data_IF_983265827557
#
_entry.id   IF_983265827557
#
_cell.length_a   1.000
_cell.length_b   1.000
_cell.length_c   1.000
_cell.angle_alpha   90.00
_cell.angle_beta   90.00
_cell.angle_gamma   90.00
#
_symmetry.space_group_name_H-M   'P 1'
#
loop_
_entity.id
_entity.type
_entity.pdbx_description
1 polymer ?
#
# COMPACT_ATOMS: atom_id res chain seq x y z
N UNK A 1 -24.40 16.01 7.68
CA UNK A 1 -24.38 14.38 7.80
C UNK A 1 -25.61 14.36 7.17
N UNK A 2 -26.75 14.95 7.26
CA UNK A 2 -27.42 15.26 6.49
C UNK A 2 -27.58 14.79 4.86
N UNK A 3 -26.77 15.49 4.05
CA UNK A 3 -26.63 15.55 2.75
C UNK A 3 -25.60 13.76 2.39
N UNK A 4 -25.33 13.49 3.35
CA UNK A 4 -24.98 12.00 3.17
C UNK A 4 -26.09 11.13 3.41
N UNK A 5 -26.91 10.94 3.84
CA UNK A 5 -27.81 10.42 3.82
C UNK A 5 -29.15 10.26 3.28
N UNK A 6 -29.06 12.06 3.12
CA UNK A 6 -29.65 12.37 1.20
C UNK A 6 -29.18 12.05 0.57
N UNK A 7 -27.81 11.16 0.21
CA UNK A 7 -27.13 10.94 -1.01
C UNK A 7 -27.12 11.98 -1.88
N UNK A 8 -26.63 13.28 -1.37
CA UNK A 8 -26.49 14.53 -2.40
C UNK A 8 -24.90 14.80 -1.63
N UNK A 9 -24.48 14.46 -1.24
CA UNK A 9 -22.68 14.49 -1.33
C UNK A 9 -22.10 13.87 -1.91
N UNK A 10 -21.18 14.38 -2.79
CA UNK A 10 -20.46 13.98 -4.04
C UNK A 10 -19.27 13.67 -3.65
N UNK A 11 -18.89 12.29 -4.24
CA UNK A 11 -17.57 11.62 -3.84
C UNK A 11 -16.87 12.01 -5.23
N UNK A 12 -15.46 11.54 -5.76
CA UNK A 12 -14.96 11.65 -6.67
C UNK A 12 -15.01 10.85 -7.79
N UNK A 13 -16.18 9.78 -7.46
CA UNK A 13 -16.39 8.94 -8.18
C UNK A 13 -17.43 9.65 -8.99
N UNK A 14 -18.35 10.60 -8.17
CA UNK A 14 -19.69 11.09 -8.99
C UNK A 14 -19.05 12.56 -10.06
N UNK A 15 -18.25 13.20 -9.83
CA UNK A 15 -18.01 13.86 -10.26
C UNK A 15 -17.62 13.97 -12.21
N UNK A 16 -18.36 15.25 -12.15
CA UNK A 16 -18.56 15.43 -14.22
C UNK A 16 -18.12 16.76 -14.41
N UNK A 17 -17.42 16.59 -15.10
CA UNK A 17 -16.58 17.82 -15.80
C UNK A 17 -17.08 17.86 -17.75
N UNK A 18 -17.36 19.50 -17.73
CA UNK A 18 -17.17 19.75 -19.46
C UNK A 18 -16.43 18.95 -20.03
N UNK A 19 -16.35 17.93 -20.76
CA UNK A 19 -16.02 17.29 -21.92
C UNK A 19 -15.03 16.12 -21.22
N UNK A 20 -15.66 15.51 -19.80
CA UNK A 20 -14.46 14.54 -19.11
C UNK A 20 -14.51 13.42 -19.80
N UNK A 21 -13.50 12.89 -20.23
CA UNK A 21 -13.59 11.43 -20.15
C UNK A 21 -13.89 10.37 -18.87
N UNK A 22 -14.11 9.16 -18.76
CA UNK A 22 -13.97 7.91 -18.14
C UNK A 22 -13.15 6.80 -18.72
N UNK A 23 -12.44 6.94 -17.75
CA UNK A 23 -11.23 6.10 -17.88
C UNK A 23 -10.95 4.62 -17.05
N UNK A 24 -10.62 3.83 -17.74
CA UNK A 24 -9.93 2.87 -16.95
C UNK A 24 -8.52 1.72 -17.30
N UNK A 25 -7.67 1.47 -16.38
CA UNK A 25 -6.76 1.03 -16.41
C UNK A 25 -6.94 -0.18 -16.70
N UNK A 26 -5.65 -1.22 -17.92
CA UNK A 26 -5.63 -2.40 -18.28
C UNK A 26 -4.35 -3.49 -17.97
N UNK A 27 -4.90 -3.85 -16.29
CA UNK A 27 -3.91 -4.61 -15.40
C UNK A 27 -3.05 -5.78 -16.32
N UNK A 28 -1.89 -5.65 -15.97
CA UNK A 28 -0.51 -6.92 -16.22
C UNK A 28 -1.83 -8.12 -15.24
N UNK A 29 -1.37 -9.23 -16.03
CA UNK A 29 -2.03 -10.79 -15.14
C UNK A 29 -1.18 -10.69 -13.58
N UNK A 30 0.06 -10.43 -13.67
CA UNK A 30 0.68 -10.28 -12.31
C UNK A 30 1.48 -8.85 -12.33
N UNK A 31 2.04 -8.87 -11.11
CA UNK A 31 3.41 -7.76 -10.63
C UNK A 31 4.35 -8.21 -11.34
N UNK A 32 4.76 -9.05 -12.20
CA UNK A 32 6.42 -9.38 -12.69
C UNK A 32 5.86 -9.29 -13.96
N UNK A 33 4.53 -9.32 -14.70
CA UNK A 33 4.31 -9.27 -16.10
C UNK A 33 4.76 -7.82 -16.73
N UNK A 34 5.04 -8.43 -18.28
CA UNK A 34 5.95 -7.37 -19.24
C UNK A 34 4.77 -7.40 -20.25
N UNK A 35 4.43 -6.21 -20.94
CA UNK A 35 3.31 -6.17 -22.16
C UNK A 35 4.56 -6.38 -23.06
N UNK A 36 4.16 -7.35 -23.93
CA UNK A 36 5.17 -7.62 -25.15
C UNK A 36 4.41 -7.14 -26.48
N UNK A 37 3.11 -7.43 -26.60
CA UNK A 37 2.01 -7.01 -27.55
C UNK A 37 0.88 -6.59 -26.87
N UNK A 38 0.59 -6.03 -28.05
CA UNK A 38 -0.96 -5.19 -27.94
C UNK A 38 -1.18 -5.18 -29.22
N UNK A 39 -2.85 -6.10 -29.95
CA UNK A 39 -3.51 -5.84 -30.96
C UNK A 39 -3.63 -4.87 -31.50
N UNK A 40 -2.77 -4.55 -32.63
CA UNK A 40 -3.22 -3.12 -33.34
C UNK A 40 -4.80 -3.12 -34.14
N UNK A 41 -5.16 -4.13 -34.38
CA UNK A 41 -6.35 -4.34 -34.96
C UNK A 41 -7.37 -3.79 -34.27
N UNK A 42 -7.28 -3.82 -33.18
CA UNK A 42 -8.38 -3.80 -32.00
C UNK A 42 -8.19 -2.36 -31.50
N UNK A 43 -7.05 -2.12 -31.62
CA UNK A 43 -6.10 -0.61 -30.95
C UNK A 43 -7.03 0.34 -31.94
N UNK A 44 -6.65 0.08 -33.02
CA UNK A 44 -7.30 1.16 -34.52
C UNK A 44 -8.97 0.85 -34.36
N UNK A 45 -9.73 0.02 -34.14
CA UNK A 45 -11.08 -0.48 -34.31
C UNK A 45 -11.48 0.72 -33.18
N UNK A 46 -10.63 0.21 -31.76
CA UNK A 46 -11.57 1.33 -30.80
C UNK A 46 -11.09 2.94 -31.06
N UNK A 47 -10.32 3.17 -31.65
CA UNK A 47 -10.10 4.20 -32.16
C UNK A 47 -10.87 4.96 -32.79
N UNK A 48 -11.02 4.10 -34.11
CA UNK A 48 -12.69 4.39 -34.94
C UNK A 48 -13.86 4.59 -34.45
N UNK A 49 -14.01 3.86 -33.05
CA UNK A 49 -15.40 4.26 -32.29
C UNK A 49 -15.14 5.20 -31.35
N UNK A 50 -14.12 6.11 -31.40
CA UNK A 50 -13.89 7.13 -31.02
C UNK A 50 -13.47 6.79 -28.86
N UNK A 51 -12.77 5.86 -29.13
CA UNK A 51 -12.58 5.33 -27.91
C UNK A 51 -11.16 5.77 -28.01
N UNK A 52 -10.01 6.62 -26.98
CA UNK A 52 -8.41 6.25 -26.85
C UNK A 52 -8.01 4.98 -25.95
N UNK A 53 -6.80 4.66 -26.47
CA UNK A 53 -6.34 3.56 -25.84
C UNK A 53 -4.66 3.98 -25.63
N UNK A 54 -4.32 4.14 -24.81
CA UNK A 54 -2.93 5.06 -24.05
C UNK A 54 -1.58 3.83 -23.40
N UNK A 55 -0.85 4.23 -24.18
CA UNK A 55 0.33 3.17 -23.19
C UNK A 55 1.77 4.27 -23.72
N UNK A 56 2.11 3.68 -22.11
CA UNK A 56 3.31 3.81 -21.74
C UNK A 56 4.16 2.62 -21.00
N UNK A 57 5.08 1.91 -22.18
CA UNK A 57 5.53 0.45 -21.64
C UNK A 57 4.75 -0.38 -21.79
N UNK A 58 4.42 -0.84 -20.62
CA UNK A 58 3.40 -1.88 -19.72
C UNK A 58 2.38 -1.00 -19.41
N UNK A 59 2.14 0.36 -18.94
CA UNK A 59 0.92 0.93 -18.33
C UNK A 59 -0.21 0.95 -19.39
N UNK A 60 -1.34 0.08 -19.70
CA UNK A 60 -2.27 0.49 -20.79
C UNK A 60 -3.47 0.83 -19.71
N UNK A 61 -4.35 1.34 -20.53
CA UNK A 61 -5.13 2.15 -20.36
C UNK A 61 -6.36 2.56 -21.50
N UNK A 62 -7.68 2.72 -21.10
CA UNK A 62 -8.95 3.03 -22.11
C UNK A 62 -9.56 4.55 -21.96
N UNK A 63 -9.93 5.42 -22.51
CA UNK A 63 -10.86 6.47 -22.00
C UNK A 63 -11.91 6.92 -23.20
N UNK A 64 -13.21 6.96 -22.51
CA UNK A 64 -13.86 7.43 -23.69
C UNK A 64 -15.00 8.48 -23.24
N UNK A 65 -15.80 8.74 -23.38
CA UNK A 65 -16.36 10.04 -23.05
C UNK A 65 -18.07 9.25 -22.52
N UNK A 66 -18.57 7.98 -22.81
CA UNK A 66 -19.42 6.55 -22.60
C UNK A 66 -18.49 5.80 -21.56
N UNK A 67 -19.25 6.02 -20.41
CA UNK A 67 -18.39 5.28 -19.24
C UNK A 67 -18.43 3.56 -19.69
N UNK A 68 -19.64 3.24 -20.07
CA UNK A 68 -19.68 1.67 -20.35
C UNK A 68 -18.87 1.76 -21.40
N UNK A 69 -18.89 1.99 -22.58
CA UNK A 69 -17.95 2.39 -23.27
C UNK A 69 -16.43 1.83 -23.14
N UNK A 70 -15.83 2.70 -22.33
CA UNK A 70 -14.47 2.84 -21.91
C UNK A 70 -14.66 1.56 -20.29
N UNK A 71 -15.52 0.97 -20.17
CA UNK A 71 -15.22 -0.54 -19.61
C UNK A 71 -15.49 -1.37 -20.40
N UNK A 72 -16.06 -1.47 -21.80
CA UNK A 72 -16.08 -2.59 -22.37
C UNK A 72 -14.81 -2.57 -23.49
N UNK A 73 -14.38 -1.41 -23.61
CA UNK A 73 -13.01 -0.90 -24.27
C UNK A 73 -12.19 -1.87 -23.94
N UNK A 74 -11.82 -1.73 -22.13
CA UNK A 74 -10.68 -1.74 -21.32
C UNK A 74 -11.16 -3.19 -21.18
N UNK A 75 -11.79 -4.46 -21.01
CA UNK A 75 -12.59 -5.97 -21.46
C UNK A 75 -11.68 -6.18 -22.86
N UNK A 76 -12.34 -5.80 -24.02
CA UNK A 76 -11.18 -5.52 -24.80
C UNK A 76 -9.61 -5.83 -25.26
N UNK A 77 -9.41 -4.24 -24.94
CA UNK A 77 -7.84 -4.50 -24.25
C UNK A 77 -7.41 -5.35 -23.99
N UNK A 78 -7.67 -5.90 -22.73
CA UNK A 78 -6.86 -6.85 -21.43
C UNK A 78 -7.01 -7.95 -22.88
N UNK A 79 -7.95 -8.41 -23.45
CA UNK A 79 -8.46 -10.08 -24.07
C UNK A 79 -7.06 -9.60 -25.49
N UNK A 80 -6.98 -8.66 -25.46
CA UNK A 80 -6.08 -8.45 -27.37
C UNK A 80 -4.49 -8.39 -26.35
N UNK A 81 -4.00 -8.04 -25.37
CA UNK A 81 -2.94 -7.87 -24.60
C UNK A 81 -1.97 -9.01 -24.09
N UNK A 82 -0.48 -9.51 -24.96
CA UNK A 82 -0.17 -10.19 -24.64
C UNK A 82 1.40 -10.11 -23.71
N UNK A 83 1.03 -10.86 -22.54
CA UNK A 83 2.07 -10.69 -21.51
C UNK A 83 3.24 -11.58 -21.69
N UNK A 84 4.06 -11.30 -21.10
CA UNK A 84 5.81 -12.27 -20.65
C UNK A 84 5.98 -12.00 -19.06
N UNK A 85 5.44 -13.37 -18.43
CA UNK A 85 5.71 -13.21 -16.77
C UNK A 85 7.48 -12.99 -16.93
N UNK A 86 7.58 -12.37 -15.50
CA UNK A 86 9.23 -12.59 -15.78
C UNK A 86 9.65 -13.24 -14.35
N UNK A 87 8.59 -13.42 -13.55
CA UNK A 87 8.40 -14.95 -12.81
C UNK A 87 7.06 -14.73 -11.84
N UNK A 88 6.79 -16.32 -11.56
CA UNK A 88 5.22 -16.15 -10.27
C UNK A 88 5.79 -15.86 -8.99
N UNK A 89 4.31 -15.48 -8.59
CA UNK A 89 4.13 -15.22 -6.98
C UNK A 89 4.84 -15.95 -6.14
N UNK A 90 5.47 -16.17 -5.41
CA UNK A 90 5.55 -17.35 -4.55
C UNK A 90 4.58 -17.60 -3.61
N UNK A 91 4.29 -19.00 -3.64
CA UNK A 91 3.07 -19.92 -3.08
C UNK A 91 3.77 -20.43 -1.76
N UNK A 92 4.82 -20.34 -0.82
CA UNK A 92 5.07 -21.24 -0.52
C UNK A 92 4.74 -20.34 1.54
N UNK A 93 4.63 -21.02 2.56
CA UNK A 93 3.86 -20.64 3.74
C UNK A 93 4.78 -19.06 4.07
N UNK A 94 3.87 -18.39 4.10
CA UNK A 94 4.28 -16.55 4.22
C UNK A 94 4.37 -16.43 5.38
N UNK A 95 4.22 -17.00 6.92
CA UNK A 95 4.75 -16.81 8.08
C UNK A 95 5.82 -17.91 8.19
N UNK A 96 6.25 -18.45 7.40
CA UNK A 96 7.42 -19.06 7.63
C UNK A 96 8.35 -18.23 6.54
N UNK A 97 8.26 -17.89 5.31
CA UNK A 97 8.99 -16.49 5.11
C UNK A 97 9.09 -15.47 5.98
N UNK A 98 8.00 -14.92 6.74
CA UNK A 98 7.98 -13.87 7.70
C UNK A 98 9.50 -14.22 8.87
N UNK A 99 9.19 -15.46 9.33
CA UNK A 99 10.59 -15.66 10.20
C UNK A 99 11.90 -15.98 9.44
N UNK A 100 12.05 -16.59 8.54
CA UNK A 100 13.19 -16.89 7.41
C UNK A 100 13.61 -16.26 6.48
N UNK A 101 13.25 -15.07 6.17
CA UNK A 101 13.80 -14.68 4.76
C UNK A 101 14.99 -13.07 5.50
N UNK A 102 15.43 -12.80 4.83
CA UNK A 102 16.31 -11.65 5.38
C UNK A 102 15.98 -10.64 5.59
N UNK A 103 15.90 -10.25 6.81
CA UNK A 103 15.69 -9.07 7.76
C UNK A 103 16.32 -8.16 8.04
N UNK A 104 16.09 -6.99 8.49
CA UNK A 104 16.91 -5.56 9.30
C UNK A 104 15.80 -5.76 10.59
N UNK A 105 17.09 -6.07 11.40
CA UNK A 105 16.33 -6.33 13.09
C UNK A 105 16.90 -5.19 13.64
N UNK A 106 16.04 -4.37 14.93
CA UNK A 106 16.28 -3.19 16.01
C UNK A 106 15.55 -3.68 16.97
N UNK A 107 16.24 -3.92 17.84
CA UNK A 107 15.53 -3.63 19.40
C UNK A 107 14.86 -2.09 19.39
N UNK A 108 13.52 -2.64 20.15
CA UNK A 108 13.01 -1.31 20.63
C UNK A 108 12.90 -0.81 22.59
N UNK A 109 13.05 0.48 22.53
CA UNK A 109 13.04 0.77 23.79
C UNK A 109 11.99 1.50 24.35
N UNK A 110 12.02 1.68 25.53
CA UNK A 110 10.77 2.28 26.35
C UNK A 110 10.12 3.57 25.20
N UNK A 111 8.86 3.81 25.36
CA UNK A 111 8.72 4.90 24.26
C UNK A 111 8.36 4.06 23.18
N UNK A 112 8.13 2.93 22.91
CA UNK A 112 8.35 2.18 21.50
C UNK A 112 9.07 2.85 20.38
N UNK A 113 10.50 3.01 21.06
CA UNK A 113 11.51 3.83 20.29
C UNK A 113 12.06 2.30 19.41
N UNK A 114 12.77 2.76 18.40
CA UNK A 114 13.88 1.71 17.93
C UNK A 114 14.75 2.50 18.18
N UNK A 115 15.92 1.63 18.16
CA UNK A 115 17.61 2.15 18.54
C UNK A 115 18.46 1.51 17.96
N UNK A 116 19.26 2.12 17.47
CA UNK A 116 20.27 1.45 16.27
C UNK A 116 21.26 0.77 16.64
N UNK A 117 21.06 -0.24 17.26
CA UNK A 117 22.27 -1.29 18.27
C UNK A 117 21.59 -2.60 17.87
N UNK A 118 22.54 -3.21 18.22
CA UNK A 118 22.47 -5.07 17.92
C UNK A 118 21.18 -5.56 18.73
N UNK A 119 20.63 -6.61 18.34
CA UNK A 119 19.41 -7.21 18.87
C UNK A 119 20.04 -7.54 19.82
N UNK A 120 20.15 -7.54 21.42
CA UNK A 120 20.20 -8.59 22.54
C UNK A 120 19.78 -10.01 21.77
N UNK A 121 21.07 -10.91 22.56
CA UNK A 121 20.64 -12.69 22.76
C UNK A 121 18.87 -12.67 23.67
N UNK A 122 18.45 -13.48 23.24
CA UNK A 122 17.69 -14.06 23.58
C UNK A 122 18.22 -14.64 24.91
N UNK A 123 17.59 -14.14 26.46
CA UNK A 123 18.29 -14.98 27.75
C UNK A 123 17.69 -15.70 28.21
N UNK A 124 18.58 -17.04 29.11
CA UNK A 124 17.83 -17.72 29.66
C UNK A 124 16.21 -17.29 30.52
N UNK A 125 15.53 -17.87 31.02
CA UNK A 125 14.86 -17.40 32.11
C UNK A 125 15.50 -17.23 33.25
N UNK A 126 15.15 -16.39 34.18
CA UNK A 126 15.51 -16.58 35.60
C UNK A 126 15.68 -17.48 36.18
N UNK A 127 16.48 -17.16 37.40
CA UNK A 127 16.34 -18.59 38.16
C UNK A 127 14.99 -18.73 39.53
N UNK A 128 13.91 -17.41 39.02
CA UNK A 128 13.17 -17.61 39.98
C UNK A 128 12.02 -17.91 39.21
N UNK A 129 12.09 -18.55 37.74
CA UNK A 129 11.19 -18.45 37.46
C UNK A 129 10.52 -20.41 37.77
N UNK A 130 9.32 -19.96 37.10
CA UNK A 130 8.84 -21.77 37.36
C UNK A 130 7.80 -21.86 36.52
N UNK A 131 7.60 -21.35 35.64
CA UNK A 131 6.87 -21.81 34.49
C UNK A 131 7.45 -20.26 33.52
N UNK A 132 7.55 -20.93 32.56
CA UNK A 132 8.15 -20.23 31.38
C UNK A 132 7.21 -20.67 29.74
N UNK A 133 6.39 -19.61 29.44
CA UNK A 133 5.65 -20.14 28.31
C UNK A 133 6.16 -19.48 26.54
N UNK A 134 5.98 -19.96 25.62
CA UNK A 134 5.87 -19.45 24.37
C UNK A 134 5.26 -19.52 23.62
N UNK A 135 4.46 -18.13 22.61
CA UNK A 135 3.68 -18.17 21.68
C UNK A 135 3.43 -17.94 20.54
N UNK A 136 3.65 -18.17 19.09
CA UNK A 136 3.37 -17.50 17.87
C UNK A 136 2.00 -17.29 17.53
N UNK A 137 1.96 -15.86 17.52
CA UNK A 137 0.48 -15.45 16.56
C UNK A 137 0.98 -15.09 15.09
N UNK A 138 -0.42 -15.09 14.47
CA UNK A 138 0.02 -14.91 13.14
C UNK A 138 -0.49 -13.61 12.68
N UNK A 139 -0.73 -12.88 11.52
CA UNK A 139 -1.35 -11.90 10.77
C UNK A 139 -1.44 -11.97 9.58
N UNK A 140 -2.57 -12.74 8.51
CA UNK A 140 -2.47 -12.29 6.97
C UNK A 140 -1.99 -10.66 7.01
N UNK A 141 -2.11 -10.75 5.10
CA UNK A 141 -2.57 -9.58 4.52
C UNK A 141 -3.69 -9.21 4.85
N UNK A 142 -4.26 -7.81 4.60
CA UNK A 142 -5.55 -7.44 4.95
C UNK A 142 -5.66 -6.34 4.00
N UNK A 143 -6.55 -6.25 3.07
CA UNK A 143 -7.35 -5.44 2.31
C UNK A 143 -8.03 -4.08 3.06
N UNK A 144 -7.79 -3.02 2.78
CA UNK A 144 -8.30 -2.00 3.64
C UNK A 144 -9.90 -1.94 3.27
N UNK A 145 -10.22 -2.76 2.08
CA UNK A 145 -11.99 -3.10 1.99
C UNK A 145 -12.79 -1.89 2.28
N UNK A 146 -12.56 -0.77 1.88
CA UNK A 146 -14.03 0.35 1.34
C UNK A 146 -14.51 0.16 0.27
N UNK A 147 -15.97 0.33 0.68
CA UNK A 147 -16.83 0.17 -0.24
C UNK A 147 -16.46 0.73 -1.77
N UNK A 148 -16.11 1.64 -2.08
CA UNK A 148 -16.27 2.67 -3.15
C UNK A 148 -14.56 2.42 -3.88
N UNK A 149 -14.36 1.70 -4.68
CA UNK A 149 -13.00 1.14 -5.04
C UNK A 149 -12.01 2.61 -5.25
N UNK A 150 -10.79 2.71 -5.90
CA UNK A 150 -10.04 4.29 -5.89
C UNK A 150 -10.41 4.78 -7.12
N UNK A 151 -10.63 6.07 -7.25
CA UNK A 151 -10.98 6.62 -8.12
C UNK A 151 -10.19 8.12 -8.26
N UNK A 152 -10.15 8.57 -9.08
CA UNK A 152 -9.43 10.51 -9.01
C UNK A 152 -9.77 10.67 -10.62
N UNK A 153 -9.96 12.19 -11.09
CA UNK A 153 -10.42 13.14 -11.83
C UNK A 153 -8.46 13.75 -12.07
N UNK A 154 -7.94 13.49 -13.57
CA UNK A 154 -7.17 15.00 -13.67
C UNK A 154 -7.27 15.14 -14.89
N UNK A 155 -6.90 16.69 -14.91
CA UNK A 155 -7.08 17.47 -16.17
C UNK A 155 -5.61 17.90 -16.26
N UNK A 156 -4.79 17.82 -17.94
CA UNK A 156 -3.42 18.22 -17.74
C UNK A 156 -3.88 19.27 -18.59
N UNK A 157 -3.16 20.45 -18.69
CA UNK A 157 -3.57 21.42 -19.93
C UNK A 157 -2.33 22.65 -19.91
N UNK A 158 -1.76 23.08 -20.82
CA UNK A 158 -1.08 24.24 -20.84
C UNK A 158 0.14 24.07 -19.86
N UNK A 159 0.72 23.14 -19.51
CA UNK A 159 1.81 22.06 -18.85
C UNK A 159 1.04 22.41 -17.19
N UNK A 160 0.39 22.51 -16.76
CA UNK A 160 -0.50 23.08 -15.40
C UNK A 160 -1.39 21.30 -15.24
N UNK A 161 -0.99 20.72 -14.17
CA UNK A 161 -1.93 19.44 -13.77
C UNK A 161 -2.67 19.69 -12.51
N UNK A 162 -3.71 19.34 -12.49
CA UNK A 162 -4.70 19.31 -11.76
C UNK A 162 -5.06 17.76 -11.54
N UNK A 163 -5.26 17.54 -10.05
CA UNK A 163 -6.17 15.93 -9.52
C UNK A 163 -6.79 15.82 -8.34
N UNK A 164 -7.89 15.91 -8.76
CA UNK A 164 -9.21 15.75 -7.75
C UNK A 164 -8.98 14.16 -7.19
N UNK A 165 -8.39 13.84 -6.08
CA UNK A 165 -8.61 12.44 -5.47
C UNK A 165 -9.06 12.58 -3.75
N UNK A 166 -9.11 11.41 -3.98
CA UNK A 166 -9.61 10.87 -2.17
C UNK A 166 -8.85 10.84 -1.39
N UNK A 167 -7.44 10.65 -1.74
CA UNK A 167 -6.25 10.81 -1.44
C UNK A 167 -6.23 11.32 0.35
N UNK A 168 -5.60 10.59 1.19
CA UNK A 168 -5.66 11.32 3.10
C UNK A 168 -4.32 12.05 2.86
N UNK A 169 -3.53 12.36 1.85
CA UNK A 169 -1.42 12.73 1.49
C UNK A 169 -1.52 13.65 0.43
N UNK A 170 -2.76 14.43 0.45
CA UNK A 170 -2.47 14.86 -1.48
C UNK A 170 -0.87 16.41 -1.07
N UNK A 171 -0.45 16.49 0.09
CA UNK A 171 0.69 17.18 -0.27
C UNK A 171 1.87 15.95 -0.70
N UNK A 172 1.89 15.10 0.16
CA UNK A 172 3.43 14.03 -0.14
C UNK A 172 2.62 13.18 -1.88
N UNK A 173 1.52 13.36 -1.96
CA UNK A 173 1.44 12.93 -3.90
C UNK A 173 1.78 13.86 -5.27
N UNK A 174 1.21 15.07 -4.34
CA UNK A 174 1.42 16.31 -5.27
C UNK A 174 2.91 15.73 -5.47
N UNK A 175 3.50 16.06 -4.81
CA UNK A 175 5.50 15.74 -4.81
C UNK A 175 5.35 14.64 -6.09
N UNK A 176 4.58 13.47 -5.64
CA UNK A 176 5.43 12.14 -5.91
C UNK A 176 4.89 12.57 -7.47
N UNK A 177 4.14 12.77 -7.51
CA UNK A 177 3.18 13.07 -9.02
C UNK A 177 4.09 13.71 -10.12
N UNK A 178 4.54 15.47 -9.30
CA UNK A 178 5.31 16.35 -10.05
C UNK A 178 6.72 15.51 -9.99
N UNK A 179 7.50 14.56 -9.23
CA UNK A 179 8.65 13.90 -10.05
C UNK A 179 8.24 13.11 -10.55
N UNK A 180 7.16 12.12 -10.44
CA UNK A 180 7.21 10.87 -11.35
C UNK A 180 6.69 11.63 -12.72
N UNK A 181 6.01 12.76 -13.12
CA UNK A 181 5.69 13.31 -14.43
C UNK A 181 6.86 14.47 -15.17
N UNK A 182 7.80 14.86 -14.11
CA UNK A 182 8.68 15.61 -14.47
C UNK A 182 8.42 17.14 -14.82
N UNK A 183 7.38 16.92 -14.03
CA UNK A 183 6.35 18.50 -13.80
C UNK A 183 6.83 19.64 -12.96
N UNK A 184 7.28 20.45 -13.24
CA UNK A 184 7.63 21.42 -11.82
C UNK A 184 6.74 21.57 -10.73
N UNK A 185 6.65 21.35 -9.08
CA UNK A 185 5.72 20.68 -8.25
C UNK A 185 4.40 22.07 -8.48
N UNK A 186 5.28 23.32 -8.43
CA UNK A 186 4.12 24.67 -8.23
C UNK A 186 2.99 24.71 -9.95
N UNK A 187 3.09 23.45 -10.56
CA UNK A 187 2.70 23.67 -11.97
C UNK A 187 1.29 22.21 -11.21
N UNK A 188 1.74 21.44 -10.22
CA UNK A 188 0.61 20.25 -9.88
C UNK A 188 -0.09 20.66 -8.83
N UNK A 189 -1.47 21.08 -9.08
CA UNK A 189 -2.36 21.12 -7.69
C UNK A 189 -3.46 19.62 -7.63
N UNK A 190 -3.05 19.29 -6.12
CA UNK A 190 -3.96 17.92 -5.79
C UNK A 190 -5.13 18.52 -4.80
N UNK A 191 -6.72 18.29 -5.28
CA UNK A 191 -7.91 18.61 -4.88
C UNK A 191 -8.34 17.79 -3.96
N UNK A 192 -8.15 17.65 -2.70
CA UNK A 192 -9.10 16.31 -2.12
C UNK A 192 -10.55 16.75 -2.34
N UNK A 193 -11.43 15.24 -2.25
CA UNK A 193 -12.70 15.13 -2.79
C UNK A 193 -12.74 14.49 -1.76
N UNK A 194 -14.33 13.98 -1.32
CA UNK A 194 -14.30 13.02 -0.55
C UNK A 194 -14.62 11.97 -1.26
N UNK A 195 -14.20 10.31 -0.31
CA UNK A 195 -14.14 9.20 -0.86
C UNK A 195 -14.71 8.02 -0.01
N UNK A 196 -14.95 6.82 -0.36
CA UNK A 196 -15.86 5.71 0.01
C UNK A 196 -14.90 5.24 1.52
N UNK A 197 -14.08 5.93 1.88
CA UNK A 197 -12.85 5.21 3.43
C UNK A 197 -11.87 4.92 2.74
N UNK A 198 -11.06 5.14 3.04
CA UNK A 198 -9.50 4.63 2.38
C UNK A 198 -8.88 3.90 3.93
N UNK A 199 -9.60 3.76 5.04
CA UNK A 199 -8.70 3.43 6.42
C UNK A 199 -7.29 3.10 6.13
N UNK A 200 -6.26 3.96 5.96
CA UNK A 200 -4.75 4.29 5.93
C UNK A 200 -4.48 4.59 4.64
N UNK A 201 -3.94 3.56 3.95
CA UNK A 201 -3.62 4.04 2.37
C UNK A 201 -3.70 3.25 1.29
N UNK A 202 -4.84 3.07 0.88
CA UNK A 202 -5.38 2.01 -0.07
C UNK A 202 -5.15 2.65 -1.49
N UNK A 203 -5.26 2.10 -2.62
CA UNK A 203 -4.89 2.59 -4.04
C UNK A 203 -5.46 4.26 -4.37
N UNK A 204 -5.72 5.04 -3.50
CA UNK A 204 -6.34 6.03 -3.64
C UNK A 204 -5.18 7.56 -4.57
N UNK A 205 -3.93 6.93 -3.86
CA UNK A 205 -2.53 7.83 -4.46
C UNK A 205 -2.20 7.24 -6.05
N UNK A 206 -2.65 5.88 -5.97
CA UNK A 206 -1.94 4.72 -7.62
C UNK A 206 -3.13 5.45 -8.54
N UNK A 207 -4.55 5.55 -8.47
CA UNK A 207 -5.57 5.83 -9.23
C UNK A 207 -5.51 7.32 -9.52
N UNK A 208 -4.98 8.28 -8.84
CA UNK A 208 -4.65 9.75 -8.97
C UNK A 208 -3.16 9.74 -9.95
N UNK A 209 -2.31 9.07 -10.05
CA UNK A 209 -0.96 8.72 -10.99
C UNK A 209 -1.72 8.03 -12.55
N UNK A 210 -2.31 7.01 -11.97
CA UNK A 210 -3.12 6.71 -13.49
C UNK A 210 -3.57 7.67 -13.96
N UNK A 211 -4.85 8.17 -13.38
CA UNK A 211 -5.42 9.68 -14.03
C UNK A 211 -4.47 10.43 -14.79
N UNK A 212 -3.51 11.28 -13.76
CA UNK A 212 -2.94 11.96 -14.22
C UNK A 212 -1.70 11.61 -15.42
N UNK A 213 -1.24 10.39 -15.43
CA UNK A 213 -0.72 9.83 -16.68
C UNK A 213 -1.65 9.84 -17.83
N UNK A 214 -2.96 9.65 -17.87
CA UNK A 214 -3.94 10.06 -18.97
C UNK A 214 -4.02 10.91 -19.39
N UNK A 215 -4.22 11.67 -18.31
CA UNK A 215 -4.25 12.95 -18.66
C UNK A 215 -3.35 14.28 -19.40
N UNK A 216 -2.00 13.53 -18.89
CA UNK A 216 -0.65 13.93 -20.15
C UNK A 216 -0.83 13.78 -21.23
N UNK A 217 -1.49 12.57 -21.45
CA UNK A 217 -1.45 11.41 -23.08
C UNK A 217 -2.49 12.14 -23.87
N UNK A 218 -3.75 12.81 -23.11
CA UNK A 218 -4.51 12.98 -23.70
C UNK A 218 -5.12 14.48 -23.20
N UNK A 219 -4.15 15.84 -23.52
CA UNK A 219 -4.28 17.25 -22.69
C UNK A 219 -5.52 17.80 -23.35
N UNK A 220 -6.06 18.81 -22.88
CA UNK A 220 -7.25 19.73 -22.42
C UNK A 220 -8.61 18.64 -21.92
N UNK A 221 -8.62 17.29 -21.96
CA UNK A 221 -9.36 16.67 -21.17
C UNK A 221 -9.50 16.67 -19.90
N UNK A 222 -10.25 16.66 -19.06
CA UNK A 222 -10.47 16.19 -17.85
C UNK A 222 -10.61 14.41 -17.83
N UNK A 223 -10.03 13.47 -17.11
CA UNK A 223 -10.30 12.42 -17.26
C UNK A 223 -10.17 11.57 -15.61
N UNK A 224 -11.27 11.08 -15.37
CA UNK A 224 -12.03 10.34 -14.26
C UNK A 224 -11.53 8.53 -14.58
N UNK A 225 -10.73 8.56 -13.82
CA UNK A 225 -10.40 7.02 -13.94
C UNK A 225 -11.13 6.26 -12.60
N UNK A 226 -11.48 5.34 -13.04
CA UNK A 226 -12.08 4.30 -11.84
C UNK A 226 -11.44 2.81 -11.64
N UNK A 227 -11.22 2.55 -10.58
CA UNK A 227 -10.36 1.23 -10.41
C UNK A 227 -12.22 0.15 -10.59
N UNK A 228 -12.02 -1.03 -11.09
CA UNK A 228 -12.64 -2.22 -10.73
C UNK A 228 -12.86 -2.50 -9.18
N UNK A 229 -13.71 -3.15 -8.69
CA UNK A 229 -13.51 -4.01 -7.48
C UNK A 229 -12.33 -4.85 -7.29
N UNK A 230 -12.03 -5.58 -8.51
CA UNK A 230 -10.75 -7.02 -9.22
C UNK A 230 -9.91 -5.98 -8.96
N UNK A 231 -10.00 -4.74 -9.77
CA UNK A 231 -8.50 -3.86 -9.63
C UNK A 231 -7.84 -3.45 -7.71
N UNK A 232 -8.83 -3.07 -7.37
CA UNK A 232 -8.61 -2.91 -5.75
C UNK A 232 -8.37 -3.74 -5.43
N UNK A 233 -8.89 -4.85 -5.59
CA UNK A 233 -8.45 -6.00 -4.35
C UNK A 233 -7.39 -6.86 -4.74
N UNK A 234 -7.17 -6.72 -6.31
CA UNK A 234 -5.33 -7.18 -6.75
C UNK A 234 -4.41 -6.16 -6.35
N UNK A 235 -4.62 -4.55 -6.35
CA UNK A 235 -3.62 -4.01 -6.64
C UNK A 235 -3.57 -3.03 -5.48
N UNK A 236 -4.53 -2.61 -5.01
CA UNK A 236 -3.51 -1.55 -3.90
C UNK A 236 -2.75 -2.20 -3.13
N UNK A 237 -2.32 -1.60 -2.07
CA UNK A 237 -0.89 -1.64 -1.52
C UNK A 237 -2.38 -2.51 -0.02
N UNK A 238 -1.50 -3.44 0.25
CA UNK A 238 -2.31 -4.68 1.82
C UNK A 238 -1.94 -3.94 2.80
N UNK A 239 -2.43 -4.25 4.03
CA UNK A 239 -2.08 -4.03 5.26
C UNK A 239 -1.14 -5.09 5.83
N UNK A 240 0.38 -4.73 5.81
CA UNK A 240 1.42 -6.16 5.86
C UNK A 240 0.69 -7.06 6.88
N UNK A 241 1.01 -8.27 6.48
CA UNK A 241 1.44 -9.66 7.44
C UNK A 241 2.26 -9.61 8.66
N UNK A 242 2.01 -10.47 9.50
CA UNK A 242 3.11 -10.13 10.73
C UNK A 242 3.60 -11.22 11.18
N UNK A 243 4.07 -11.97 12.19
CA UNK A 243 4.46 -12.79 12.70
C UNK A 243 4.83 -12.21 14.03
N UNK A 244 4.07 -12.67 15.47
CA UNK A 244 4.06 -12.37 16.50
C UNK A 244 4.62 -13.32 17.38
N UNK A 245 6.20 -13.24 17.74
CA UNK A 245 6.71 -14.38 19.03
C UNK A 245 6.80 -13.88 20.14
N UNK A 246 6.46 -14.32 20.91
CA UNK A 246 6.37 -14.20 22.58
C UNK A 246 7.00 -15.02 23.14
N UNK A 247 7.59 -14.98 24.75
CA UNK A 247 8.35 -15.82 25.81
C UNK A 247 7.89 -15.08 26.62
N UNK A 248 7.46 -15.72 27.64
CA UNK A 248 6.92 -15.13 29.23
C UNK A 248 7.21 -15.96 30.06
N UNK A 249 8.18 -15.49 31.31
CA UNK A 249 7.97 -16.23 32.38
C UNK A 249 7.68 -15.85 33.58
N UNK A 250 6.45 -16.97 34.81
CA UNK A 250 6.40 -16.46 36.11
C UNK A 250 7.19 -17.34 36.79
N UNK A 251 6.94 -16.52 38.18
CA UNK A 251 7.84 -16.93 39.48
C UNK A 251 6.49 -17.43 40.20
N UNK A 252 7.09 -18.07 41.16
CA UNK A 252 6.28 -19.26 42.73
C UNK A 252 4.97 -17.81 42.86
N UNK A 253 5.34 -17.04 42.79
CA UNK A 253 3.94 -15.94 42.85
C UNK A 253 3.32 -15.44 42.28
N UNK A 254 3.27 -15.92 40.92
CA UNK A 254 2.66 -15.84 39.48
C UNK A 254 3.11 -14.21 38.67
N UNK A 255 4.10 -13.54 39.23
CA UNK A 255 4.84 -12.35 38.85
C UNK A 255 5.37 -12.81 37.60
N UNK A 256 5.13 -11.68 36.49
CA UNK A 256 6.09 -11.80 35.13
C UNK A 256 7.40 -11.53 35.55
N UNK A 257 8.24 -12.35 35.36
CA UNK A 257 9.91 -11.81 35.69
C UNK A 257 10.70 -12.03 34.30
N UNK A 258 10.38 -12.33 32.91
CA UNK A 258 11.05 -12.27 31.93
C UNK A 258 9.78 -12.22 30.83
N UNK A 259 10.12 -11.84 29.70
CA UNK A 259 9.05 -10.67 28.74
C UNK A 259 9.95 -10.56 27.40
N UNK A 260 9.97 -11.46 26.89
CA UNK A 260 10.13 -11.25 25.52
C UNK A 260 8.99 -10.96 23.94
N UNK A 261 9.20 -10.24 23.02
CA UNK A 261 8.69 -9.99 22.22
C UNK A 261 9.20 -9.43 20.62
N UNK A 262 8.80 -10.52 20.00
CA UNK A 262 9.80 -10.17 18.71
C UNK A 262 8.47 -10.11 17.46
N UNK A 263 8.10 -9.24 16.72
CA UNK A 263 7.44 -9.03 15.66
C UNK A 263 8.13 -8.62 14.16
N UNK A 264 7.69 -9.55 13.17
CA UNK A 264 8.16 -9.34 12.54
C UNK A 264 7.29 -9.32 11.17
N UNK A 265 7.56 -8.15 10.06
CA UNK A 265 6.45 -7.73 9.23
C UNK A 265 7.32 -6.87 7.77
N UNK A 266 6.52 -6.92 6.89
CA UNK A 266 7.27 -5.97 5.92
C UNK A 266 6.91 -3.96 6.43
N UNK A 267 6.79 -3.11 5.86
CA UNK A 267 6.93 -2.26 6.06
C UNK A 267 5.38 -1.66 5.70
N UNK A 268 5.03 -0.64 6.63
CA UNK A 268 3.88 -0.01 6.92
C UNK A 268 3.74 1.68 5.97
N UNK A 269 4.36 2.27 7.03
CA UNK A 269 4.30 3.97 6.76
C UNK A 269 5.32 4.19 5.32
N UNK A 270 6.31 2.91 5.26
CA UNK A 270 7.52 3.50 4.03
C UNK A 270 7.31 3.33 2.58
N UNK A 271 6.05 2.19 2.08
CA UNK A 271 5.19 1.92 1.63
C UNK A 271 4.99 3.27 0.84
N UNK A 272 4.00 4.41 1.17
CA UNK A 272 3.53 5.55 0.68
C UNK A 272 4.46 6.27 0.26
N UNK A 273 4.04 7.12 -0.84
CA UNK A 273 4.80 8.22 -1.02
C UNK A 273 4.58 9.56 0.04
N UNK A 274 6.41 10.24 -0.14
CA UNK A 274 6.14 10.98 0.58
C UNK A 274 7.59 11.60 0.87
N UNK A 275 8.14 12.85 0.36
CA UNK A 275 9.41 12.97 0.75
C UNK A 275 9.88 12.92 2.09
N UNK A 276 10.86 13.31 2.07
CA UNK A 276 12.26 12.34 3.60
C UNK A 276 12.36 11.27 3.75
N UNK A 277 11.29 10.23 3.11
CA UNK A 277 11.40 8.76 3.14
C UNK A 277 12.86 7.85 2.42
N UNK A 278 13.01 6.19 2.57
CA UNK A 278 13.96 5.99 1.83
C UNK A 278 13.32 6.24 0.15
N UNK A 279 14.25 6.11 -0.57
CA UNK A 279 14.12 6.32 -2.12
C UNK A 279 13.11 7.59 -2.80
N UNK A 280 12.75 7.25 -4.09
CA UNK A 280 11.93 8.21 -4.88
C UNK A 280 10.57 8.18 -4.54
N UNK A 281 9.64 9.25 -4.00
CA UNK A 281 8.23 9.32 -3.88
C UNK A 281 7.20 8.72 -5.06
N UNK A 282 7.73 9.34 -6.33
CA UNK A 282 7.43 8.44 -7.25
C UNK A 282 7.65 7.15 -7.73
N UNK A 283 8.53 6.55 -7.11
CA UNK A 283 8.91 4.94 -7.07
C UNK A 283 7.98 4.18 -6.35
N UNK A 284 7.25 4.90 -5.59
CA UNK A 284 6.01 4.01 -4.79
C UNK A 284 4.18 4.08 -4.92
N UNK A 285 4.54 4.68 -6.49
CA UNK A 285 2.99 4.67 -7.07
C UNK A 285 3.22 3.49 -7.65
N UNK A 286 2.11 2.47 -7.91
CA UNK A 286 2.50 1.51 -8.82
C UNK A 286 2.60 1.77 -9.73
N UNK A 287 1.87 2.22 -10.91
CA UNK A 287 2.08 2.54 -12.55
C UNK A 287 3.65 2.99 -12.83
N UNK A 288 4.46 3.27 -11.72
CA UNK A 288 5.55 3.69 -11.96
C UNK A 288 6.41 2.76 -12.37
N UNK A 289 6.40 1.47 -12.44
CA UNK A 289 7.16 0.33 -12.59
C UNK A 289 6.74 -0.53 -13.65
N UNK A 290 5.88 0.54 -14.52
CA UNK A 290 4.51 -0.21 -15.71
C UNK A 290 5.44 0.72 -16.86
N UNK A 291 5.52 1.89 -16.97
CA UNK A 291 6.22 2.76 -18.19
C UNK A 291 7.24 2.45 -18.36
N UNK A 292 6.96 3.01 -19.82
CA UNK A 292 8.52 2.38 -20.66
C UNK A 292 9.93 3.26 -20.11
N UNK A 293 10.14 3.76 -19.40
CA UNK A 293 11.49 4.47 -18.46
C UNK A 293 10.53 4.15 -17.28
N UNK A 294 10.56 3.40 -16.46
CA UNK A 294 10.47 2.74 -15.25
C UNK A 294 11.46 3.38 -14.15
N UNK A 295 10.45 3.74 -12.73
CA UNK A 295 11.54 4.29 -11.52
C UNK A 295 11.63 3.00 -11.01
N UNK A 296 13.16 2.81 -10.69
CA UNK A 296 13.55 1.81 -9.70
C UNK A 296 12.89 1.55 -8.25
N UNK A 297 12.22 1.02 -7.51
CA UNK A 297 11.81 0.89 -6.44
C UNK A 297 12.80 0.64 -5.03
N UNK A 298 13.10 1.78 -4.35
CA UNK A 298 14.64 1.46 -3.22
C UNK A 298 13.99 0.67 -2.23
N UNK A 299 14.31 -0.44 -1.81
CA UNK A 299 14.00 -1.22 -0.71
C UNK A 299 13.29 -0.13 0.49
N UNK A 300 12.34 -0.34 1.28
CA UNK A 300 12.07 0.38 2.35
C UNK A 300 13.19 0.77 3.51
N UNK A 301 13.68 1.16 4.26
CA UNK A 301 14.20 1.10 5.72
C UNK A 301 13.43 0.93 6.86
N UNK A 302 13.78 0.59 7.95
CA UNK A 302 13.19 0.28 8.84
C UNK A 302 12.33 1.74 9.55
N UNK A 303 11.40 1.84 9.94
CA UNK A 303 10.87 3.21 10.53
C UNK A 303 11.10 3.63 12.04
N UNK A 304 11.78 4.69 11.99
CA UNK A 304 12.62 4.79 13.48
C UNK A 304 11.90 5.51 14.31
N UNK A 305 10.97 6.24 13.95
CA UNK A 305 10.08 7.02 14.90
C UNK A 305 9.14 6.42 16.17
N UNK A 306 9.01 7.05 17.68
CA UNK A 306 8.37 6.34 18.04
C UNK A 306 6.95 5.17 18.22
N UNK A 307 6.41 4.37 18.52
CA UNK A 307 5.06 3.93 18.19
C UNK A 307 4.52 3.61 16.78
N UNK A 308 5.37 3.53 15.26
CA UNK A 308 5.05 3.60 13.89
C UNK A 308 5.27 2.37 13.52
N UNK A 309 4.61 1.79 12.25
CA UNK A 309 4.99 0.89 11.50
C UNK A 309 4.71 -0.52 12.41
N UNK A 310 5.88 -1.65 12.14
CA UNK A 310 5.64 -2.85 12.51
C UNK A 310 5.71 -2.58 14.21
N UNK A 311 6.15 -1.68 14.92
CA UNK A 311 6.52 -1.93 16.69
C UNK A 311 5.75 -0.33 17.21
N UNK A 312 4.71 -0.37 16.65
CA UNK A 312 3.51 -0.01 16.77
C UNK A 312 2.81 -0.28 18.14
N UNK A 313 2.72 -0.17 19.59
CA UNK A 313 2.03 -0.55 20.60
C UNK A 313 2.50 -2.16 20.90
N UNK A 314 4.48 -2.05 20.16
CA UNK A 314 4.96 -3.41 20.57
C UNK A 314 5.49 -3.50 22.17
N UNK A 315 5.64 -2.51 22.51
CA UNK A 315 5.66 -2.28 24.01
C UNK A 315 4.62 -2.30 24.81
N UNK A 316 4.55 -3.75 25.96
CA UNK A 316 3.15 -3.68 26.10
C UNK A 316 2.72 -2.54 27.46
N UNK A 317 1.62 -2.22 27.32
CA UNK A 317 0.75 -1.55 28.89
C UNK A 317 1.00 -1.75 30.11
N UNK A 318 1.64 -2.97 30.23
CA UNK A 318 2.40 -3.39 31.57
C UNK A 318 3.52 -3.19 32.08
N UNK A 319 3.84 -2.88 33.54
CA UNK A 319 4.77 -2.62 34.14
C UNK A 319 6.01 -3.92 34.29
N UNK A 320 6.98 -3.90 33.55
CA UNK A 320 7.78 -5.30 33.31
C UNK A 320 9.15 -4.57 33.49
N UNK A 321 10.05 -5.21 34.31
CA UNK A 321 11.26 -4.96 34.56
C UNK A 321 12.32 -4.51 33.43
N UNK A 322 12.16 -5.56 32.55
CA UNK A 322 13.20 -5.29 31.51
C UNK A 322 12.86 -6.37 30.14
N UNK A 323 11.44 -5.61 29.60
CA UNK A 323 10.80 -6.69 28.19
C UNK A 323 12.10 -6.40 27.35
N UNK A 324 12.11 -7.81 26.69
CA UNK A 324 12.93 -7.86 25.85
C UNK A 324 12.00 -7.33 24.07
N UNK A 325 12.06 -6.19 23.56
CA UNK A 325 11.35 -6.07 22.62
C UNK A 325 11.93 -6.03 21.12
N UNK A 326 11.54 -7.08 20.05
CA UNK A 326 12.54 -6.28 18.74
C UNK A 326 11.35 -6.15 17.75
N UNK A 327 11.98 -5.60 16.76
CA UNK A 327 11.05 -5.70 15.32
C UNK A 327 12.58 -5.83 14.41
N UNK A 328 11.41 -6.35 13.32
CA UNK A 328 12.05 -7.22 12.06
C UNK A 328 11.33 -6.50 10.97
N UNK A 329 11.87 -5.68 10.23
CA UNK A 329 12.01 -5.78 8.85
C UNK A 329 12.06 -6.43 7.74
N UNK A 330 11.52 -7.35 7.58
CA UNK A 330 11.25 -8.64 6.42
C UNK A 330 11.30 -8.17 4.97
N UNK A 331 12.41 -8.87 4.24
CA UNK A 331 12.40 -8.84 2.62
C UNK A 331 11.55 -10.09 1.85
N UNK A 332 11.46 -9.74 0.53
CA UNK A 332 11.16 -10.50 -0.34
C UNK A 332 9.94 -11.14 -0.41
N UNK A 333 9.02 -10.61 0.78
CA UNK A 333 7.57 -10.82 0.85
C UNK A 333 6.78 -10.62 -0.96
N UNK A 334 5.62 -11.31 -0.67
CA UNK A 334 4.89 -11.37 -2.44
C UNK A 334 4.07 -10.29 -2.92
N UNK A 335 3.33 -9.33 -1.43
CA UNK A 335 2.60 -8.30 -1.78
C UNK A 335 3.40 -7.18 -1.23
N UNK A 336 2.70 -6.24 -1.94
CA UNK A 336 3.11 -4.80 -1.89
C UNK A 336 2.10 -4.34 -0.87
N UNK A 337 2.85 -3.41 0.34
CA UNK A 337 1.99 -3.73 1.80
C UNK A 337 2.36 -1.95 1.80
N UNK A 338 1.15 -1.12 2.59
CA UNK A 338 0.96 0.04 3.10
C UNK A 338 0.65 0.16 4.47
N UNK A 339 0.23 1.72 4.83
CA UNK A 339 -0.59 1.83 6.34
C UNK A 339 -1.93 1.21 6.03
N UNK A 340 -2.47 0.29 6.87
CA UNK A 340 -3.65 0.04 7.25
C UNK A 340 -3.97 0.87 8.57
N UNK A 341 -5.19 0.85 8.81
CA UNK A 341 -5.42 1.35 10.26
C UNK A 341 -4.71 0.29 10.70
N UNK A 342 -4.45 1.28 12.71
CA UNK A 342 -3.64 0.62 13.40
C UNK A 342 -2.19 0.40 13.73
N UNK A 343 -1.55 0.40 12.11
CA UNK A 343 -0.60 -0.23 11.54
C UNK A 343 -0.16 -1.60 11.83
N UNK A 344 1.38 -1.48 12.97
CA UNK A 344 0.99 -3.13 13.74
C UNK A 344 0.94 -2.99 15.03
N UNK A 345 0.06 -2.10 15.44
CA UNK A 345 -0.56 -2.41 17.21
C UNK A 345 -1.84 -3.36 16.68
N UNK A 346 -2.43 -3.74 16.08
CA UNK A 346 -3.14 -4.83 16.20
C UNK A 346 -2.41 -5.90 15.87
N UNK A 347 -1.55 -6.71 14.95
CA UNK A 347 -1.02 -8.00 16.01
C UNK A 347 -0.31 -7.79 16.87
N UNK A 348 0.40 -6.26 17.04
CA UNK A 348 1.46 -6.75 18.54
C UNK A 348 0.12 -6.77 19.62
N UNK A 349 -0.38 -6.01 19.80
CA UNK A 349 -1.60 -6.13 21.17
C UNK A 349 -3.08 -7.22 21.29
N UNK A 350 -3.26 -7.49 19.76
CA UNK A 350 -3.70 -8.96 20.32
C UNK A 350 -2.85 -10.30 20.51
N UNK A 351 -1.42 -10.03 20.12
CA UNK A 351 -0.54 -11.16 20.53
C UNK A 351 -0.12 -10.95 22.20
N UNK A 352 0.18 -9.11 22.58
CA UNK A 352 0.35 -9.34 23.70
C UNK A 352 -0.87 -9.59 25.26
N UNK A 353 -2.25 -9.51 24.39
CA UNK A 353 -3.19 -9.19 25.33
C UNK A 353 -3.51 -10.95 25.27
N UNK A 354 -3.55 -11.72 24.26
CA UNK A 354 -4.03 -13.23 24.26
C UNK A 354 -2.65 -13.90 24.79
N UNK A 355 -1.73 -13.40 25.14
CA UNK A 355 -0.72 -14.18 25.84
C UNK A 355 -0.21 -14.00 27.15
N UNK A 356 -1.16 -12.58 27.43
CA UNK A 356 -1.40 -12.58 29.09
C UNK A 356 -2.88 -13.69 29.74
N UNK A 357 -3.43 -13.55 28.68
CA UNK A 357 -4.11 -15.06 28.96
C UNK A 357 -3.85 -16.38 28.84
N UNK A 358 -2.79 -16.61 28.36
CA UNK A 358 -2.16 -18.01 28.33
C UNK A 358 -1.02 -17.58 29.56
N UNK A 359 -1.00 -16.90 30.43
CA UNK A 359 0.07 -16.59 31.41
C UNK A 359 -0.98 -17.02 32.57
N UNK A 360 -2.05 -16.39 32.54
CA UNK A 360 -3.20 -16.38 33.57
C UNK A 360 -3.54 -17.50 33.81
#
# INVERSE_FOLDING_TARGET
>A
MIDIVAGKTLFVHDMTLPGMLHARPVRPPCYTAKLTDLDKATVRQLSDDGISVVRDGSFVAVASADEFAAVKAAERIAAAASWTLTSKLPTGDLYDALVSNVRLSRPVTTGGIPVDESVPPLAEPPADATVTLKWRFEKPYLMHGAIGPSAACALYDEGRLRVYTHSQGIYPLREALAEALQIAPQMVHVVFMPGAGCYGHNGADDAAFDAALIATMIPGRPVLLKWTRDDEHAWEPYGSAMVCELRGSLNSAGRIVDWSHESYGDTFIMGRPAAGRTGSPASKLLSSKFRAVPLEKTPPQPAMGPHVGIHRNLEPLYTLSNPRLVKHLVRGLPLRTSALRTLGAFANVVAIESFMDQLA
#
